data_IF_042009413375
#
_entry.id   IF_042009413375
#
_cell.length_a   1.000
_cell.length_b   1.000
_cell.length_c   1.000
_cell.angle_alpha   90.00
_cell.angle_beta   90.00
_cell.angle_gamma   90.00
#
_symmetry.space_group_name_H-M   'P 1'
#
loop_
_entity.id
_entity.type
_entity.pdbx_description
1 polymer ?
#
# COMPACT_ATOMS: atom_id res chain seq x y z
N UNK A 1 4.16 20.37 -10.92
CA UNK A 1 3.25 19.19 -10.54
C UNK A 1 1.72 19.41 -10.09
N UNK A 2 1.01 19.02 -10.90
CA UNK A 2 -0.73 19.40 -10.37
C UNK A 2 -0.81 17.85 -9.68
N UNK A 3 -1.99 17.80 -9.11
CA UNK A 3 -2.24 16.68 -7.79
C UNK A 3 -3.98 17.32 -8.10
N UNK A 4 -4.27 18.07 -8.45
CA UNK A 4 -5.87 18.04 -7.76
C UNK A 4 -6.33 17.35 -9.09
N UNK A 5 -6.35 17.22 -9.84
CA UNK A 5 -7.35 15.76 -10.81
C UNK A 5 -6.76 14.54 -10.27
N UNK A 6 -5.98 14.27 -10.34
CA UNK A 6 -5.38 12.83 -9.34
C UNK A 6 -6.69 12.40 -7.82
N UNK A 7 -6.47 13.87 -7.11
CA UNK A 7 -7.15 13.53 -5.96
C UNK A 7 -8.30 13.88 -6.41
N UNK A 8 -8.86 14.56 -6.83
CA UNK A 8 -10.51 14.12 -7.45
C UNK A 8 -10.64 12.83 -7.68
N UNK A 9 -10.16 11.71 -9.07
CA UNK A 9 -10.09 10.43 -9.00
C UNK A 9 -10.17 9.89 -8.04
N UNK A 10 -9.31 9.77 -7.06
CA UNK A 10 -9.15 9.52 -5.52
C UNK A 10 -10.11 9.20 -4.77
N UNK A 11 -11.22 10.36 -5.01
CA UNK A 11 -12.33 10.31 -3.92
C UNK A 11 -13.41 9.15 -4.42
N UNK A 12 -13.38 8.74 -5.05
CA UNK A 12 -14.04 6.72 -5.60
C UNK A 12 -13.51 5.92 -4.34
N UNK A 13 -12.61 6.34 -4.14
CA UNK A 13 -12.18 5.40 -2.88
C UNK A 13 -12.60 5.56 -1.39
N UNK A 14 -13.43 6.77 -1.27
CA UNK A 14 -13.92 6.91 0.35
C UNK A 14 -15.03 6.25 0.49
N UNK A 15 -15.37 5.83 -0.34
CA UNK A 15 -16.60 4.45 -0.84
C UNK A 15 -16.22 2.90 0.47
N UNK A 16 -14.77 2.92 -0.05
CA UNK A 16 -14.17 1.63 0.10
C UNK A 16 -13.64 1.96 1.50
N UNK A 17 -14.57 1.01 2.60
CA UNK A 17 -13.97 1.06 4.28
C UNK A 17 -13.21 0.07 4.39
N UNK A 18 -11.71 0.32 5.29
CA UNK A 18 -11.02 -0.33 5.86
C UNK A 18 -11.40 -1.29 7.00
N UNK A 19 -10.69 -2.56 6.88
CA UNK A 19 -11.18 -3.08 8.72
C UNK A 19 -10.32 -2.93 10.00
N UNK A 20 -9.66 -1.78 9.29
CA UNK A 20 -8.80 -1.29 10.50
C UNK A 20 -9.39 0.17 11.00
N UNK A 21 -10.76 0.39 9.91
CA UNK A 21 -11.00 1.47 10.12
C UNK A 21 -10.61 3.14 9.11
N UNK A 22 -11.65 3.84 9.14
CA UNK A 22 -11.22 4.89 7.62
C UNK A 22 -12.01 4.16 6.48
N UNK A 23 -11.09 4.55 5.51
CA UNK A 23 -11.07 4.37 3.95
C UNK A 23 -9.78 3.88 2.84
N UNK A 24 -10.40 3.46 2.38
CA UNK A 24 -8.98 3.46 0.86
C UNK A 24 -8.66 4.72 0.09
N UNK A 25 -9.13 5.96 0.72
CA UNK A 25 -9.00 7.41 0.31
C UNK A 25 -7.90 7.85 0.88
N UNK A 26 -8.21 7.63 2.65
CA UNK A 26 -7.06 8.04 3.64
C UNK A 26 -5.94 6.86 3.44
N UNK A 27 -5.83 5.74 3.22
CA UNK A 27 -4.51 4.84 2.79
C UNK A 27 -3.99 5.26 1.56
N UNK A 28 -4.44 5.53 0.70
CA UNK A 28 -3.77 6.33 -0.61
C UNK A 28 -2.84 7.55 -0.04
N UNK A 29 -3.56 8.62 0.84
CA UNK A 29 -2.89 9.48 1.32
C UNK A 29 -1.95 9.53 2.06
N UNK A 30 -1.64 8.28 2.96
CA UNK A 30 -0.49 7.80 3.68
C UNK A 30 0.71 7.38 3.02
N UNK A 31 -0.18 6.63 1.88
CA UNK A 31 1.24 6.05 0.87
C UNK A 31 1.65 7.02 0.51
N UNK A 32 0.72 8.69 -0.13
CA UNK A 32 1.84 9.29 -0.69
C UNK A 32 2.42 10.56 0.60
N UNK A 33 2.46 10.37 1.66
CA UNK A 33 2.82 11.01 2.66
C UNK A 33 4.07 10.05 3.27
N UNK A 34 3.80 9.35 2.96
CA UNK A 34 5.44 8.36 3.25
C UNK A 34 6.20 8.23 2.13
N UNK A 35 6.08 8.57 0.79
CA UNK A 35 6.85 8.91 -0.49
C UNK A 35 7.17 10.43 0.09
N UNK A 36 6.50 11.28 0.46
CA UNK A 36 7.64 12.93 0.49
C UNK A 36 8.39 12.62 1.75
N UNK A 37 8.27 11.79 2.71
CA UNK A 37 8.85 11.88 4.23
C UNK A 37 10.46 11.41 3.46
N UNK A 38 10.49 10.33 2.87
CA UNK A 38 11.57 9.74 2.04
C UNK A 38 11.67 10.95 1.13
N UNK A 39 11.36 11.98 0.66
CA UNK A 39 11.95 12.97 0.11
C UNK A 39 11.68 12.55 -1.55
N UNK A 40 10.69 11.29 -2.26
CA UNK A 40 10.34 11.48 -3.34
C UNK A 40 9.58 12.69 -4.11
N UNK A 41 10.29 13.14 -4.83
CA UNK A 41 9.14 14.01 -5.56
C UNK A 41 9.13 13.93 -7.50
N UNK A 42 8.97 13.07 -7.68
CA UNK A 42 9.22 12.47 -8.73
C UNK A 42 7.24 12.84 -9.53
N UNK A 43 7.03 13.56 -10.21
CA UNK A 43 5.80 13.61 -10.90
C UNK A 43 5.09 12.42 -10.51
N UNK A 44 5.28 11.46 -11.54
CA UNK A 44 4.62 10.18 -11.87
C UNK A 44 3.90 9.49 -11.03
N UNK A 45 5.59 9.18 -9.77
CA UNK A 45 5.54 8.34 -8.52
C UNK A 45 4.26 9.08 -7.73
N UNK A 46 4.33 9.81 -7.23
CA UNK A 46 3.52 10.61 -6.33
C UNK A 46 2.01 10.54 -6.93
N UNK A 47 1.62 11.24 -8.14
CA UNK A 47 0.06 11.09 -8.80
C UNK A 47 0.01 9.75 -8.59
N UNK A 48 0.95 8.58 -9.12
CA UNK A 48 0.31 7.39 -9.19
C UNK A 48 -0.23 6.50 -7.72
N UNK A 49 0.57 7.29 -6.34
CA UNK A 49 0.61 7.09 -5.20
C UNK A 49 -0.96 7.22 -4.83
N UNK A 50 -1.79 8.63 -5.25
CA UNK A 50 -2.84 8.55 -4.70
C UNK A 50 -4.17 8.21 -4.95
N UNK A 51 -4.00 7.14 -6.54
CA UNK A 51 -4.66 6.42 -6.99
C UNK A 51 -4.38 5.24 -7.09
N UNK A 52 -3.07 4.44 -6.67
CA UNK A 52 -2.92 3.10 -7.12
C UNK A 52 -3.97 2.03 -6.62
N UNK A 53 -4.88 1.74 -5.36
CA UNK A 53 -5.97 0.81 -5.26
C UNK A 53 -7.17 1.19 -6.42
N UNK A 54 -6.86 2.04 -7.11
CA UNK A 54 -8.45 2.51 -7.91
C UNK A 54 -8.97 1.69 -8.86
N UNK A 55 -7.81 0.93 -9.60
CA UNK A 55 -8.12 -0.39 -10.38
C UNK A 55 -8.38 -1.31 -9.85
N UNK A 56 -7.99 -1.72 -8.40
CA UNK A 56 -8.78 -2.71 -7.65
C UNK A 56 -9.76 -2.26 -6.72
N UNK A 57 -10.25 -1.57 -6.57
CA UNK A 57 -11.13 -1.21 -5.97
C UNK A 57 -12.34 -0.80 -6.36
N UNK A 58 -12.56 -0.48 -7.15
CA UNK A 58 -13.62 1.09 -7.84
C UNK A 58 -13.75 0.37 -9.14
N UNK A 59 -14.92 -0.39 -9.30
CA UNK A 59 -15.69 -0.68 -10.75
C UNK A 59 -15.52 0.56 -11.33
N UNK A 60 -15.66 0.02 -12.57
CA UNK A 60 -15.82 1.12 -14.05
C UNK A 60 -14.72 2.36 -14.22
N UNK A 61 -14.18 2.30 -13.66
CA UNK A 61 -12.68 3.05 -13.95
C UNK A 61 -12.16 2.62 -15.38
N UNK A 62 -11.87 3.82 -16.15
CA UNK A 62 -11.30 3.38 -17.48
C UNK A 62 -9.67 3.78 -17.28
N UNK A 63 -9.15 3.13 -18.66
CA UNK A 63 -7.92 3.58 -18.87
C UNK A 63 -7.51 5.31 -19.48
N UNK A 64 -8.81 5.53 -20.23
CA UNK A 64 -9.07 6.71 -20.89
C UNK A 64 -9.14 7.52 -19.75
N UNK A 65 -10.18 8.13 -18.73
CA UNK A 65 -10.09 8.27 -18.00
C UNK A 65 -8.74 8.70 -16.95
N UNK A 66 -7.05 8.03 -17.31
CA UNK A 66 -6.42 8.61 -16.06
C UNK A 66 -5.09 8.90 -16.96
N UNK A 67 -5.09 8.62 -18.55
CA UNK A 67 -4.14 9.18 -19.59
C UNK A 67 -4.79 10.23 -19.93
N UNK A 68 -5.76 10.92 -19.69
CA UNK A 68 -6.35 11.78 -20.24
C UNK A 68 -6.33 13.16 -19.40
N UNK A 69 -5.74 12.78 -18.27
CA UNK A 69 -5.43 14.16 -17.07
C UNK A 69 -4.85 15.18 -17.21
N UNK A 70 -3.13 14.65 -17.73
CA UNK A 70 -2.39 15.83 -17.88
C UNK A 70 -1.23 14.52 -18.64
N UNK A 71 0.03 15.54 -18.96
CA UNK A 71 1.41 15.08 -19.49
C UNK A 71 1.91 13.93 -18.71
N UNK A 72 1.35 13.71 -17.77
CA UNK A 72 1.95 12.70 -16.93
C UNK A 72 1.26 10.90 -16.95
N UNK A 73 -0.06 11.21 -17.66
CA UNK A 73 -1.22 10.39 -17.08
C UNK A 73 -1.06 9.37 -17.87
N UNK A 74 -0.47 9.12 -18.97
CA UNK A 74 -0.23 7.54 -19.98
C UNK A 74 1.22 7.00 -18.60
N UNK A 75 1.98 7.89 -18.30
CA UNK A 75 2.94 6.66 -17.24
C UNK A 75 2.91 6.49 -15.57
N UNK A 76 1.58 7.29 -15.37
CA UNK A 76 1.39 7.10 -14.41
C UNK A 76 0.42 6.20 -14.59
N UNK A 77 -0.38 6.05 -15.59
CA UNK A 77 -1.30 4.64 -15.96
C UNK A 77 -0.47 3.76 -15.44
N UNK A 78 0.45 3.65 -16.41
CA UNK A 78 1.36 2.27 -16.53
C UNK A 78 2.05 2.21 -14.95
N UNK A 79 2.04 2.78 -14.52
CA UNK A 79 2.69 2.69 -12.95
C UNK A 79 2.07 2.38 -11.95
N UNK A 80 0.99 2.49 -12.20
CA UNK A 80 -0.67 1.93 -11.39
C UNK A 80 -1.04 0.60 -11.80
N UNK A 81 -0.69 0.19 -13.09
CA UNK A 81 -1.21 -0.98 -13.59
C UNK A 81 0.11 -2.03 -12.74
N UNK A 82 1.67 -1.58 -13.13
CA UNK A 82 2.62 -2.45 -12.97
C UNK A 82 2.31 -2.74 -11.28
N UNK A 83 1.49 -2.04 -10.48
CA UNK A 83 1.16 -2.43 -8.68
C UNK A 83 0.15 -2.62 -8.56
N UNK A 84 -0.88 -2.86 -9.30
CA UNK A 84 -2.41 -3.64 -9.60
C UNK A 84 -1.97 -5.30 -9.90
N UNK A 85 -3.07 -6.14 -9.17
CA UNK A 85 -2.87 -7.10 -9.71
C UNK A 85 -3.69 -7.70 -10.56
N UNK A 86 -3.12 -8.44 -11.16
CA UNK A 86 -4.52 -9.36 -12.49
C UNK A 86 -5.22 -9.96 -11.44
N UNK A 87 -6.75 -9.88 -12.23
CA UNK A 87 -8.16 -10.91 -11.90
C UNK A 87 -7.38 -12.25 -11.74
N UNK A 88 -5.86 -12.89 -12.60
CA UNK A 88 -6.28 -14.64 -12.40
C UNK A 88 -4.88 -14.43 -11.81
N UNK A 89 -4.49 -13.77 -11.02
CA UNK A 89 -2.73 -13.48 -10.41
C UNK A 89 -2.91 -13.87 -8.98
N UNK A 90 -2.10 -15.02 -8.58
CA UNK A 90 -2.48 -15.13 -6.82
C UNK A 90 -1.42 -13.61 -6.58
N UNK A 91 -1.78 -14.25 -4.65
CA UNK A 91 -0.89 -12.72 -4.68
C UNK A 91 0.44 -12.69 -4.06
N UNK A 92 0.97 -14.45 -4.63
CA UNK A 92 2.66 -14.14 -3.90
C UNK A 92 2.79 -14.05 -6.12
N UNK A 93 2.41 -14.67 -6.77
CA UNK A 93 2.37 -14.47 -8.57
C UNK A 93 2.52 -12.75 -8.74
N UNK A 94 1.81 -11.79 -8.03
CA UNK A 94 1.54 -10.57 -8.39
C UNK A 94 2.90 -9.62 -7.29
N UNK A 95 3.36 -9.99 -6.25
CA UNK A 95 4.54 -9.60 -5.65
C UNK A 95 6.10 -9.89 -5.92
N UNK A 96 6.07 -11.23 -6.70
CA UNK A 96 6.99 -11.73 -7.61
C UNK A 96 7.36 -11.51 -8.11
N UNK A 97 6.49 -10.79 -9.56
CA UNK A 97 6.60 -9.76 -10.57
C UNK A 97 6.78 -8.68 -10.86
N UNK A 98 6.42 -7.79 -9.20
CA UNK A 98 6.74 -6.52 -8.66
C UNK A 98 8.06 -6.52 -8.62
N UNK A 99 8.79 -7.90 -8.10
CA UNK A 99 10.09 -7.76 -7.56
C UNK A 99 10.92 -8.13 -8.45
N UNK A 100 10.82 -8.85 -9.24
CA UNK A 100 11.43 -9.10 -11.01
C UNK A 100 11.67 -8.81 -11.62
N UNK A 101 10.50 -7.75 -12.37
CA UNK A 101 9.75 -7.19 -13.19
C UNK A 101 9.47 -5.83 -13.14
N UNK A 102 9.23 -5.10 -12.04
CA UNK A 102 8.48 -3.96 -11.70
C UNK A 102 9.60 -3.00 -11.84
N UNK A 103 9.41 -1.61 -12.21
CA UNK A 103 10.03 -0.55 -12.14
C UNK A 103 10.27 -0.26 -10.89
N UNK A 104 11.58 0.64 -11.08
CA UNK A 104 12.18 1.07 -9.88
C UNK A 104 10.80 1.68 -8.92
N UNK A 105 10.20 2.56 -9.76
CA UNK A 105 9.31 3.30 -9.13
C UNK A 105 7.87 2.80 -8.34
N UNK A 106 7.83 1.58 -9.23
CA UNK A 106 6.19 0.44 -8.75
C UNK A 106 7.09 -0.32 -7.64
N UNK A 107 8.80 -0.83 -7.16
CA UNK A 107 8.73 -1.06 -6.17
C UNK A 107 9.13 -0.07 -5.05
N UNK A 108 9.04 1.21 -5.49
CA UNK A 108 9.32 2.52 -4.25
C UNK A 108 7.59 2.29 -4.11
N UNK A 109 7.22 2.86 -4.98
CA UNK A 109 4.92 2.41 -4.21
C UNK A 109 5.13 1.74 -3.40
N UNK A 110 5.41 0.48 -4.03
CA UNK A 110 4.81 -0.85 -3.30
C UNK A 110 5.22 -1.18 -1.85
N UNK A 111 6.52 -0.27 -1.48
CA UNK A 111 7.22 -0.03 -0.28
C UNK A 111 6.51 0.50 0.61
N UNK A 112 6.19 1.82 0.00
CA UNK A 112 5.54 2.78 0.78
C UNK A 112 3.84 2.16 0.80
N UNK A 113 3.18 1.65 0.21
CA UNK A 113 2.32 1.19 0.64
C UNK A 113 2.11 0.20 1.60
N UNK A 114 3.43 -1.05 1.40
CA UNK A 114 3.86 -1.45 2.41
C UNK A 114 3.84 -1.29 3.96
N UNK A 115 4.56 0.06 4.02
CA UNK A 115 5.09 0.70 5.36
C UNK A 115 3.56 0.97 5.94
N UNK A 116 2.59 1.62 5.55
CA UNK A 116 0.90 2.21 5.36
C UNK A 116 0.55 1.16 6.25
N UNK A 117 0.28 0.19 5.56
CA UNK A 117 -0.23 -1.47 5.96
C UNK A 117 0.24 -2.23 7.10
N UNK A 118 1.53 -2.20 6.95
CA UNK A 118 2.07 -2.35 8.73
C UNK A 118 2.37 -1.59 9.67
N UNK A 119 1.66 -0.03 9.35
CA UNK A 119 1.34 0.67 10.23
C UNK A 119 -0.29 0.30 11.03
N UNK A 120 -1.00 0.23 9.94
CA UNK A 120 -2.37 -0.41 10.48
C UNK A 120 -2.35 -1.40 10.81
N UNK A 121 -1.01 -2.53 10.93
CA UNK A 121 -1.13 -3.67 11.22
C UNK A 121 -1.51 -4.10 12.51
N UNK A 122 -2.68 -3.90 13.32
CA UNK A 122 -2.79 -3.92 15.15
C UNK A 122 -3.31 -5.23 16.06
N UNK A 123 -2.46 -5.66 16.53
CA UNK A 123 -3.35 -6.71 17.19
C UNK A 123 -4.54 -6.82 18.13
N UNK A 124 -4.97 -6.09 18.09
CA UNK A 124 -6.65 -5.66 19.02
C UNK A 124 -7.65 -5.44 17.41
N UNK A 125 -7.08 -5.55 16.22
CA UNK A 125 -8.10 -5.87 15.49
C UNK A 125 -7.65 -6.57 14.56
N UNK A 126 -7.12 -7.58 14.21
CA UNK A 126 -5.91 -9.07 13.69
C UNK A 126 -5.95 -9.80 14.72
N UNK A 127 -6.30 -10.95 13.88
CA UNK A 127 -5.61 -12.24 14.89
C UNK A 127 -4.55 -12.47 14.51
N UNK A 128 -3.76 -13.25 15.43
CA UNK A 128 -2.49 -13.60 14.96
C UNK A 128 -2.18 -14.76 13.86
N UNK A 129 -2.86 -15.18 13.10
CA UNK A 129 -2.55 -15.85 12.29
C UNK A 129 -1.87 -15.21 10.98
N UNK A 130 -3.30 -13.98 10.71
CA UNK A 130 -3.09 -13.04 9.58
C UNK A 130 -2.16 -12.12 10.07
N UNK A 131 -1.72 -11.59 11.06
CA UNK A 131 -0.48 -11.09 11.45
C UNK A 131 0.72 -11.22 10.96
N UNK A 132 1.11 -13.07 11.46
CA UNK A 132 1.94 -13.46 11.25
C UNK A 132 2.42 -14.23 9.85
N UNK A 133 1.27 -14.27 8.60
CA UNK A 133 1.07 -14.45 7.13
C UNK A 133 1.45 -13.05 7.01
N UNK A 134 0.85 -12.15 7.20
CA UNK A 134 1.42 -11.04 6.77
C UNK A 134 2.57 -10.46 6.84
N UNK A 135 3.11 -10.57 7.80
CA UNK A 135 4.90 -10.35 7.93
C UNK A 135 5.58 -11.35 7.14
N UNK A 136 5.13 -12.60 7.13
CA UNK A 136 6.23 -13.61 6.17
C UNK A 136 6.10 -13.09 4.74
N UNK A 137 5.03 -12.57 4.23
CA UNK A 137 4.73 -12.01 2.77
C UNK A 137 5.67 -11.11 2.75
N UNK A 138 5.78 -10.04 3.63
CA UNK A 138 6.71 -9.10 3.54
C UNK A 138 8.24 -9.04 3.66
N UNK A 139 8.39 -10.32 4.42
CA UNK A 139 10.04 -10.61 4.93
C UNK A 139 10.34 -11.44 3.44
N UNK A 140 9.35 -12.31 2.69
CA UNK A 140 9.69 -12.50 1.43
C UNK A 140 9.58 -11.78 0.32
N UNK A 141 9.00 -11.10 0.07
CA UNK A 141 9.02 -10.16 -1.17
C UNK A 141 9.41 -8.51 -1.23
N UNK A 142 9.14 -8.03 -0.13
CA UNK A 142 8.87 -6.75 -0.12
C UNK A 142 10.40 -5.94 1.10
N UNK A 143 10.43 -6.39 1.66
CA UNK A 143 11.83 -6.43 2.37
C UNK A 143 13.11 -6.53 1.33
N UNK A 144 13.19 -7.59 0.60
CA UNK A 144 13.96 -7.88 -0.88
C UNK A 144 13.86 -6.07 -1.84
N UNK A 145 12.79 -5.82 -2.13
CA UNK A 145 12.52 -4.49 -3.14
C UNK A 145 13.20 -3.54 -1.90
N UNK A 146 12.48 -3.08 -1.30
CA UNK A 146 12.92 -2.54 -0.13
C UNK A 146 14.93 -1.95 -0.23
N UNK A 147 15.25 -3.56 -0.11
CA UNK A 147 17.10 -3.33 -0.18
C UNK A 147 17.66 -2.92 -1.78
N UNK A 148 16.32 -3.92 -2.58
CA UNK A 148 16.85 -2.54 -3.46
C UNK A 148 16.99 -0.97 -4.07
N UNK A 149 15.54 -0.77 -3.77
CA UNK A 149 15.40 0.39 -4.10
C UNK A 149 16.10 1.38 -2.38
N UNK A 150 15.28 1.14 -1.39
CA UNK A 150 15.62 2.32 -0.74
C UNK A 150 16.09 1.79 1.18
N UNK A 151 17.05 1.55 1.50
CA UNK A 151 17.60 1.23 2.36
C UNK A 151 16.75 1.43 4.15
N UNK A 152 16.00 2.86 4.26
CA UNK A 152 15.85 3.60 5.00
C UNK A 152 14.26 2.74 5.25
N UNK A 153 13.57 2.56 4.04
CA UNK A 153 12.45 2.28 4.11
C UNK A 153 12.53 0.59 4.60
N UNK A 154 13.73 0.46 3.89
CA UNK A 154 14.19 -1.44 5.02
C UNK A 154 14.05 -1.13 6.24
N UNK A 155 14.99 -0.37 6.61
CA UNK A 155 15.08 -0.03 8.09
C UNK A 155 13.74 0.01 9.16
N UNK A 156 12.38 1.36 8.40
CA UNK A 156 11.61 0.93 8.78
C UNK A 156 10.57 0.23 8.84
N UNK A 157 10.52 -0.67 7.68
CA UNK A 157 9.69 -1.98 8.06
C UNK A 157 10.21 -2.88 8.88
N UNK A 158 11.24 -3.44 8.70
CA UNK A 158 12.15 -4.60 9.53
C UNK A 158 11.54 -4.15 11.42
N UNK A 159 11.40 -2.28 11.87
CA UNK A 159 11.69 -1.82 12.76
C UNK A 159 9.90 -2.25 12.89
N UNK A 160 9.03 -1.71 12.37
CA UNK A 160 7.47 -2.21 12.44
C UNK A 160 7.02 -3.49 12.68
N UNK A 161 8.27 -4.56 11.85
CA UNK A 161 7.80 -5.90 11.78
C UNK A 161 8.10 -6.67 13.61
N UNK A 162 9.24 -5.72 13.98
CA UNK A 162 9.99 -6.35 15.53
C UNK A 162 8.64 -5.96 16.25
N UNK A 163 8.25 -4.62 16.59
CA UNK A 163 7.05 -3.99 16.82
C UNK A 163 5.61 -5.26 17.14
N UNK A 164 5.54 -5.31 15.84
CA UNK A 164 4.13 -6.04 15.72
C UNK A 164 4.48 -7.54 16.37
N UNK A 165 5.49 -8.52 16.27
CA UNK A 165 5.97 -9.56 16.39
C UNK A 165 5.95 -9.56 18.44
N UNK A 166 7.23 -8.30 18.92
CA UNK A 166 7.09 -8.08 20.19
C UNK A 166 5.81 -8.05 20.64
N UNK A 167 4.91 -7.13 20.57
CA UNK A 167 3.72 -7.12 20.74
C UNK A 167 2.58 -8.37 21.09
N UNK A 168 2.74 -9.21 20.26
CA UNK A 168 2.23 -10.52 19.74
C UNK A 168 2.01 -11.51 21.33
N UNK A 169 3.72 -11.39 21.69
CA UNK A 169 4.07 -12.15 22.46
C UNK A 169 3.74 -11.07 24.42
N UNK A 170 3.50 -10.43 24.46
CA UNK A 170 3.40 -9.59 25.39
C UNK A 170 1.48 -9.13 25.46
N UNK A 171 0.50 -9.62 24.88
CA UNK A 171 -0.81 -9.57 25.48
C UNK A 171 -1.06 -9.81 26.64
N UNK A 172 -1.68 -8.82 27.41
CA UNK A 172 -1.86 -8.88 28.82
C UNK A 172 -2.62 -9.82 29.24
N UNK A 173 -2.79 -10.46 30.25
CA UNK A 173 -3.92 -11.44 30.20
C UNK A 173 -5.44 -11.01 30.20
N UNK A 174 -5.65 -9.63 30.33
CA UNK A 174 -7.04 -8.94 30.65
C UNK A 174 -6.99 -7.89 29.68
N UNK A 175 -7.95 -8.42 28.76
CA UNK A 175 -8.06 -7.37 27.37
C UNK A 175 -9.41 -7.49 27.50
N UNK A 176 -10.10 -6.10 27.81
CA UNK A 176 -11.84 -5.95 27.21
C UNK A 176 -12.31 -6.33 26.29
N UNK A 177 -13.35 -7.57 26.06
CA UNK A 177 -14.26 -7.84 24.98
C UNK A 177 -14.19 -7.17 23.97
N UNK A 178 -13.93 -8.06 22.40
CA UNK A 178 -14.68 -7.45 20.97
C UNK A 178 -16.18 -6.88 21.74
N UNK A 179 -16.04 -5.56 20.91
CA UNK A 179 -17.05 -4.82 20.86
C UNK A 179 -18.19 -6.17 19.72
N UNK A 180 -19.23 -6.95 19.53
CA UNK A 180 -20.07 -7.05 19.23
C UNK A 180 -20.73 -6.35 18.44
N UNK A 181 -20.27 -6.01 16.86
CA UNK A 181 -21.25 -5.14 16.31
C UNK A 181 -22.82 -5.62 16.06
N UNK A 182 -23.46 -4.41 16.17
CA UNK A 182 -24.68 -4.47 16.09
C UNK A 182 -24.29 -4.18 14.17
#
# INVERSE_FOLDING_TARGET
MVLAPYIQKSTALRGRYRYVGGNQFRHAFSTFAILLDYHYMDSVLLKASIIHDLFEDVECVTQEEIINIDSDGPDVYKLVMEVTRGKDETKDQFLERILIEGSRNAKILKCADRISNLTDLHSDIFDKEFILKYIEETKKWILPMAKEVNENMLFEMKDIIMKRESGMKHKPAFWPMKRKGN
#
